data_IF_426482467326
#
_entry.id   IF_426482467326
#
_cell.length_a   1.000
_cell.length_b   1.000
_cell.length_c   1.000
_cell.angle_alpha   90.00
_cell.angle_beta   90.00
_cell.angle_gamma   90.00
#
_symmetry.space_group_name_H-M   'P 1'
#
loop_
_entity.id
_entity.type
_entity.pdbx_description
1 polymer ?
#
# COMPACT_ATOMS: atom_id res chain seq x y z
N UNK A 1 -11.30 -12.99 9.30
CA UNK A 1 -10.72 -11.77 9.28
C UNK A 1 -9.26 -11.48 9.95
N UNK A 2 -8.80 -11.30 9.13
CA UNK A 2 -6.96 -11.31 9.69
C UNK A 2 -6.99 -9.08 10.42
N UNK A 3 -7.09 -9.64 11.73
CA UNK A 3 -6.95 -8.35 12.83
C UNK A 3 -5.83 -7.74 12.64
N UNK A 4 -5.75 -7.14 11.08
CA UNK A 4 -4.25 -5.94 10.76
C UNK A 4 -4.64 -4.95 11.63
N UNK A 5 -3.60 -4.05 12.84
CA UNK A 5 -3.33 -2.94 13.22
C UNK A 5 -2.71 -1.84 12.07
N UNK A 6 -3.49 -1.16 11.72
CA UNK A 6 -3.45 0.16 10.89
C UNK A 6 -2.49 1.33 11.72
N UNK A 7 -1.43 1.25 12.17
CA UNK A 7 -1.07 2.31 12.57
C UNK A 7 -0.31 3.99 11.44
N UNK A 8 -1.37 4.82 12.04
CA UNK A 8 -0.98 5.68 10.88
C UNK A 8 0.56 6.64 11.65
N UNK A 9 1.50 6.89 10.57
CA UNK A 9 2.32 7.54 10.97
C UNK A 9 2.22 8.72 10.40
N UNK A 10 1.93 10.13 10.63
CA UNK A 10 1.91 11.40 10.05
C UNK A 10 3.26 12.25 9.42
N UNK A 11 4.36 11.77 10.23
CA UNK A 11 6.11 12.35 9.66
C UNK A 11 6.56 10.90 9.76
N UNK A 12 6.67 9.56 9.16
CA UNK A 12 7.13 8.65 9.06
C UNK A 12 8.89 9.19 9.08
N UNK A 13 9.27 8.67 10.10
CA UNK A 13 10.93 8.88 10.02
C UNK A 13 11.58 7.82 9.75
N UNK A 14 12.15 7.33 8.55
CA UNK A 14 13.07 5.87 8.47
C UNK A 14 14.09 5.47 9.78
N UNK A 15 13.35 4.04 9.89
CA UNK A 15 14.04 3.70 10.63
C UNK A 15 14.78 2.35 10.28
N UNK A 16 15.53 1.18 11.04
CA UNK A 16 15.51 0.14 9.68
C UNK A 16 15.34 -0.45 9.32
N UNK A 17 13.87 -1.01 9.47
CA UNK A 17 12.95 -1.41 9.07
C UNK A 17 12.38 -0.92 7.46
N UNK A 18 12.07 0.22 7.55
CA UNK A 18 11.52 1.36 6.70
C UNK A 18 12.93 1.33 5.59
N UNK A 19 14.03 1.37 6.06
CA UNK A 19 15.34 1.76 5.61
C UNK A 19 15.38 0.47 4.33
N UNK A 20 15.31 -0.74 5.32
CA UNK A 20 15.85 -1.44 4.17
C UNK A 20 14.85 -1.90 3.03
N UNK A 21 13.51 -1.24 3.19
CA UNK A 21 12.59 -1.28 2.02
C UNK A 21 12.85 0.03 1.23
N UNK A 22 13.10 1.11 1.38
CA UNK A 22 13.23 2.05 0.55
C UNK A 22 14.69 1.70 -0.31
N UNK A 23 15.76 1.08 0.65
CA UNK A 23 16.93 0.68 -0.25
C UNK A 23 16.86 0.04 -1.22
N UNK A 24 15.23 -0.75 -1.86
CA UNK A 24 15.05 -1.56 -2.60
C UNK A 24 14.36 -0.70 -3.82
N UNK A 25 14.83 -0.57 -4.90
CA UNK A 25 14.31 0.32 -5.74
C UNK A 25 13.44 -0.03 -6.69
N UNK A 26 12.94 -1.11 -6.49
CA UNK A 26 11.68 -1.99 -7.00
C UNK A 26 10.84 -2.34 -6.61
N UNK A 27 10.69 -1.35 -5.36
CA UNK A 27 9.63 -1.33 -4.27
C UNK A 27 9.16 0.35 -3.66
N UNK A 28 10.25 0.99 -3.07
CA UNK A 28 10.37 2.36 -2.79
C UNK A 28 11.20 3.14 -3.52
N UNK A 29 10.92 3.97 -4.28
CA UNK A 29 11.27 5.23 -5.22
C UNK A 29 12.53 6.50 -4.29
N UNK A 30 12.33 6.08 -3.10
CA UNK A 30 13.23 7.19 -1.94
C UNK A 30 14.34 6.77 -1.50
N UNK A 31 15.25 7.69 -1.79
CA UNK A 31 16.90 7.65 -1.13
C UNK A 31 16.89 8.46 0.16
N UNK A 32 15.94 8.23 0.87
CA UNK A 32 16.12 9.05 2.40
C UNK A 32 16.86 8.22 3.06
N UNK A 33 17.79 8.55 3.83
CA UNK A 33 18.87 7.87 4.59
C UNK A 33 18.22 7.64 6.16
N UNK A 34 18.39 6.43 6.87
CA UNK A 34 17.76 6.42 8.43
C UNK A 34 17.63 7.82 8.92
N UNK A 35 16.78 8.57 9.96
CA UNK A 35 16.30 9.20 10.52
C UNK A 35 15.90 9.98 10.21
N UNK A 36 15.94 10.61 8.33
CA UNK A 36 15.34 11.15 7.47
C UNK A 36 13.99 10.55 7.77
N UNK A 37 13.16 12.12 7.18
CA UNK A 37 11.98 12.14 7.28
C UNK A 37 11.40 11.80 5.78
N UNK A 38 10.33 10.80 5.78
CA UNK A 38 9.93 10.49 3.92
C UNK A 38 9.02 11.95 3.74
N UNK A 39 8.69 11.82 2.63
CA UNK A 39 7.50 12.69 1.83
C UNK A 39 6.29 11.98 1.78
N UNK A 40 5.81 11.60 2.47
CA UNK A 40 4.48 10.73 2.22
C UNK A 40 3.70 11.39 3.73
N UNK A 41 2.30 11.15 3.31
CA UNK A 41 1.58 12.21 3.93
C UNK A 41 0.35 10.94 4.86
N UNK A 42 0.46 10.21 3.97
CA UNK A 42 -0.60 8.90 4.38
C UNK A 42 -0.34 7.35 4.77
N UNK A 43 0.56 7.69 5.52
CA UNK A 43 1.55 6.05 5.70
C UNK A 43 1.15 5.70 7.26
N UNK A 44 1.20 4.66 6.95
CA UNK A 44 0.87 3.52 7.86
C UNK A 44 1.66 2.05 7.76
N UNK A 45 2.29 1.70 9.74
CA UNK A 45 2.90 0.72 9.72
C UNK A 45 1.31 -0.19 9.95
N UNK A 46 1.64 -1.31 9.35
CA UNK A 46 0.90 -2.71 9.39
C UNK A 46 1.16 -3.65 10.59
N UNK A 47 0.41 -4.14 11.46
CA UNK A 47 0.54 -4.72 12.80
C UNK A 47 0.16 -5.94 12.28
N UNK A 48 0.47 -7.45 12.88
CA UNK A 48 0.13 -8.67 13.21
C UNK A 48 -0.90 -8.23 14.43
N UNK A 49 -1.41 -9.15 14.95
CA UNK A 49 -1.67 -9.34 16.55
C UNK A 49 -0.99 -9.38 17.85
N UNK A 50 -0.15 -9.69 17.57
CA UNK A 50 1.75 -9.40 18.84
C UNK A 50 2.20 -7.97 18.48
N UNK A 51 1.48 -7.29 17.49
CA UNK A 51 2.05 -5.73 17.38
C UNK A 51 3.30 -5.92 17.03
N UNK A 52 3.86 -7.22 15.78
CA UNK A 52 4.95 -6.84 15.27
C UNK A 52 4.63 -5.74 13.76
N UNK A 53 5.58 -5.37 13.53
CA UNK A 53 5.44 -4.81 11.79
C UNK A 53 5.53 -5.90 10.67
N UNK A 54 4.42 -5.94 10.15
CA UNK A 54 4.21 -7.12 9.19
C UNK A 54 5.07 -6.43 7.27
N UNK A 55 4.37 -5.03 7.58
CA UNK A 55 4.47 -4.25 5.95
C UNK A 55 4.14 -2.60 6.50
N UNK A 56 3.86 -1.89 5.50
CA UNK A 56 3.80 -0.63 5.29
C UNK A 56 2.97 -0.59 4.21
N UNK A 57 1.91 1.02 4.43
CA UNK A 57 0.74 0.95 3.43
C UNK A 57 1.11 2.58 3.26
N UNK A 58 0.91 3.07 2.19
CA UNK A 58 0.60 4.32 2.04
C UNK A 58 -0.03 4.41 0.69
N UNK A 59 -0.78 5.56 1.14
CA UNK A 59 -1.60 6.35 -0.24
C UNK A 59 -1.34 7.51 -0.50
N UNK A 60 -1.57 7.52 -1.97
CA UNK A 60 -1.08 8.60 -2.85
C UNK A 60 -2.99 9.19 -3.26
N UNK A 61 -2.99 10.18 -3.66
CA UNK A 61 -4.33 10.86 -4.56
C UNK A 61 -4.04 11.51 -5.34
N UNK A 62 -4.73 11.05 -6.63
CA UNK A 62 -4.74 11.78 -7.90
C UNK A 62 -6.49 12.53 -8.13
N UNK A 63 -5.97 14.04 -8.05
CA UNK A 63 -6.74 14.71 -7.70
C UNK A 63 -8.10 14.90 -8.65
N UNK A 64 -7.32 14.90 -10.10
CA UNK A 64 -7.34 15.19 -11.35
C UNK A 64 -8.29 14.43 -12.07
N UNK A 65 -8.09 13.17 -11.17
CA UNK A 65 -8.62 11.59 -11.92
C UNK A 65 -9.54 10.75 -10.93
N UNK A 66 -9.51 11.40 -9.12
CA UNK A 66 -9.80 11.06 -8.65
C UNK A 66 -10.00 9.49 -7.86
N UNK A 67 -8.59 8.97 -8.16
CA UNK A 67 -7.78 7.91 -8.02
C UNK A 67 -7.18 8.10 -6.68
N UNK A 68 -7.12 7.13 -5.93
CA UNK A 68 -6.22 7.00 -4.56
C UNK A 68 -5.61 5.53 -5.18
N UNK A 69 -4.34 6.00 -5.13
CA UNK A 69 -3.59 4.85 -5.23
C UNK A 69 -3.27 3.95 -3.70
N UNK A 70 -2.72 2.60 -4.03
CA UNK A 70 -2.70 2.20 -2.86
C UNK A 70 -1.32 1.32 -2.98
N UNK A 71 -0.58 2.11 -2.02
CA UNK A 71 0.81 1.38 -1.93
C UNK A 71 1.18 0.66 -0.88
N UNK A 72 1.48 -0.44 -1.13
CA UNK A 72 2.16 -1.99 -0.01
C UNK A 72 3.26 -2.61 -0.17
N UNK A 73 4.35 -1.87 0.82
CA UNK A 73 5.57 -3.10 1.60
C UNK A 73 5.51 -3.93 2.41
N UNK A 74 5.87 -5.29 1.88
CA UNK A 74 6.65 -5.98 3.24
C UNK A 74 7.14 -6.37 3.87
N UNK A 75 7.59 -6.37 5.14
CA UNK A 75 8.47 -6.35 5.61
C UNK A 75 9.46 -7.48 5.11
N UNK A 76 10.43 -7.28 5.73
CA UNK A 76 11.78 -8.13 5.48
C UNK A 76 11.78 -9.52 6.37
N UNK A 77 11.51 -8.37 7.38
CA UNK A 77 11.41 -8.97 9.19
C UNK A 77 10.32 -10.21 9.03
N UNK A 78 9.29 -9.86 8.69
CA UNK A 78 7.98 -10.57 8.33
C UNK A 78 7.92 -11.32 7.26
N UNK A 79 9.18 -12.08 6.32
CA UNK A 79 9.14 -12.91 5.12
C UNK A 79 8.67 -13.83 4.73
N UNK A 80 8.15 -14.11 6.42
CA UNK A 80 7.22 -15.79 6.73
C UNK A 80 6.21 -15.52 6.55
N UNK A 81 5.58 -14.27 6.71
CA UNK A 81 3.94 -14.03 7.15
C UNK A 81 3.17 -14.20 5.64
N UNK A 82 2.63 -15.10 5.68
CA UNK A 82 1.48 -15.47 4.13
C UNK A 82 0.31 -14.35 4.14
N UNK A 83 0.04 -14.04 3.05
CA UNK A 83 -1.64 -13.20 2.67
C UNK A 83 -1.12 -11.84 2.95
N UNK A 84 -0.13 -11.45 3.10
CA UNK A 84 -0.12 -9.92 3.57
C UNK A 84 -1.20 -9.17 2.83
N UNK A 85 -0.85 -9.20 1.53
CA UNK A 85 -1.40 -8.26 0.41
C UNK A 85 -2.71 -8.20 0.34
N UNK A 86 -3.33 -9.85 0.22
CA UNK A 86 -4.70 -10.02 0.58
C UNK A 86 -5.42 -9.66 1.20
N UNK A 87 -4.90 -9.75 2.83
CA UNK A 87 -6.01 -9.07 3.63
C UNK A 87 -5.84 -7.33 3.84
N UNK A 88 -5.09 -7.09 3.20
CA UNK A 88 -4.63 -5.53 3.13
C UNK A 88 -5.72 -5.01 1.74
N UNK A 89 -6.05 -5.91 0.82
CA UNK A 89 -6.64 -5.79 -0.05
C UNK A 89 -8.19 -5.98 0.11
N UNK A 90 -8.46 -7.03 1.11
CA UNK A 90 -9.89 -6.60 1.83
C UNK A 90 -10.27 -6.18 2.86
N UNK A 91 -9.34 -5.63 3.55
CA UNK A 91 -9.68 -4.32 4.06
C UNK A 91 -9.68 -3.07 3.32
N UNK A 92 -9.95 -2.58 2.31
CA UNK A 92 -9.71 -1.74 1.65
C UNK A 92 -10.98 -0.62 2.03
N UNK A 93 -11.87 -1.20 2.20
CA UNK A 93 -13.65 -0.89 2.29
C UNK A 93 -13.10 0.20 3.77
N UNK A 94 -12.69 -0.72 5.37
CA UNK A 94 -12.44 -0.11 6.39
C UNK A 94 -11.35 0.72 6.41
N UNK A 95 -10.15 0.51 5.32
CA UNK A 95 -8.87 1.46 5.02
C UNK A 95 -9.78 3.36 5.23
N UNK A 96 -11.10 3.01 4.33
CA UNK A 96 -11.25 4.36 3.66
C UNK A 96 -12.00 5.28 4.60
N UNK A 97 -12.54 4.90 6.33
CA UNK A 97 -12.42 5.90 7.47
C UNK A 97 -10.82 6.25 7.84
N UNK A 98 -9.95 5.65 7.51
CA UNK A 98 -8.40 6.17 8.01
C UNK A 98 -7.85 7.02 6.99
N UNK A 99 -8.59 7.04 5.70
CA UNK A 99 -7.94 8.68 4.71
C UNK A 99 -9.01 9.76 5.10
N UNK A 100 -8.08 11.05 4.74
CA UNK A 100 -8.60 12.12 4.24
C UNK A 100 -10.06 12.06 3.60
N UNK A 101 -10.91 12.81 4.62
CA UNK A 101 -13.04 12.40 4.12
C UNK A 101 -12.19 13.19 2.54
N UNK A 102 -11.92 13.92 2.08
CA UNK A 102 -12.06 15.13 1.08
C UNK A 102 -11.63 14.11 -0.04
N UNK A 103 -10.69 13.41 -0.30
CA UNK A 103 -10.33 12.55 -0.97
C UNK A 103 -11.75 10.99 -0.97
N UNK A 104 -12.65 10.91 -0.08
CA UNK A 104 -13.43 9.82 -0.74
C UNK A 104 -14.83 10.98 -0.90
N UNK A 105 -15.17 10.38 -2.47
CA UNK A 105 -16.38 10.70 -2.99
C UNK A 105 -16.94 9.90 -3.46
N UNK A 106 -18.47 9.67 -4.14
CA UNK A 106 -19.08 8.68 -4.80
C UNK A 106 -18.64 8.33 -6.12
N UNK A 107 -17.59 9.05 -6.57
CA UNK A 107 -16.60 8.91 -8.29
C UNK A 107 -15.37 8.54 -7.60
N UNK A 108 -14.78 8.29 -6.57
CA UNK A 108 -13.49 8.07 -5.91
C UNK A 108 -13.23 6.23 -6.73
N UNK A 109 -11.91 6.25 -7.05
CA UNK A 109 -11.43 4.83 -6.95
C UNK A 109 -10.33 4.09 -6.81
N UNK A 110 -10.25 3.32 -6.37
CA UNK A 110 -8.87 2.67 -6.07
C UNK A 110 -8.25 2.28 -7.04
N UNK A 111 -6.70 2.67 -7.33
CA UNK A 111 -6.03 2.40 -8.15
C UNK A 111 -4.97 1.44 -7.67
N UNK A 112 -4.61 0.61 -8.31
CA UNK A 112 -3.25 -0.43 -7.66
C UNK A 112 -2.22 -0.30 -9.46
N UNK A 113 -1.39 -0.51 -9.40
CA UNK A 113 -0.21 -0.34 -9.69
C UNK A 113 0.60 -1.15 -9.96
N UNK A 114 0.93 -2.47 -10.91
CA UNK A 114 1.52 -3.44 -11.15
C UNK A 114 2.83 -3.24 -12.23
N UNK A 115 3.90 -3.15 -11.94
CA UNK A 115 5.36 -2.59 -12.61
C UNK A 115 5.46 -4.09 -13.69
N UNK A 116 5.08 -3.62 -14.89
CA UNK A 116 5.23 -5.31 -16.15
C UNK A 116 6.76 -5.54 -15.86
N UNK A 117 7.64 -5.01 -15.61
CA UNK A 117 8.79 -6.01 -15.46
C UNK A 117 9.26 -6.38 -13.91
N UNK A 118 8.27 -6.34 -13.38
CA UNK A 118 7.97 -7.59 -11.85
C UNK A 118 7.76 -8.93 -12.27
N UNK A 119 9.20 -9.81 -11.80
CA UNK A 119 9.07 -11.39 -12.41
C UNK A 119 7.75 -11.81 -11.72
N UNK A 120 6.92 -11.17 -11.22
CA UNK A 120 5.24 -11.99 -10.91
C UNK A 120 4.23 -11.24 -10.96
N UNK A 121 4.20 -10.56 -12.58
CA UNK A 121 3.11 -9.39 -12.75
C UNK A 121 1.94 -10.26 -12.91
N UNK A 122 1.78 -11.41 -13.83
CA UNK A 122 0.93 -12.18 -14.06
C UNK A 122 0.35 -12.74 -12.53
N UNK A 123 0.93 -13.50 -12.02
CA UNK A 123 0.29 -13.55 -10.35
C UNK A 123 0.06 -12.29 -9.41
N UNK A 124 0.33 -11.41 -9.78
CA UNK A 124 -0.09 -10.18 -9.15
C UNK A 124 -1.32 -9.62 -9.56
N UNK A 125 -1.09 -9.33 -10.97
CA UNK A 125 -2.36 -9.15 -11.39
C UNK A 125 -3.74 -9.61 -11.69
N UNK A 126 -3.42 -11.66 -11.41
CA UNK A 126 -4.56 -12.61 -11.40
C UNK A 126 -4.53 -12.28 -9.74
N UNK A 127 -4.17 -11.87 -9.24
CA UNK A 127 -4.65 -11.42 -7.54
C UNK A 127 -5.47 -10.07 -7.56
N UNK A 128 -4.76 -9.15 -7.96
CA UNK A 128 -5.56 -7.71 -8.09
C UNK A 128 -6.75 -8.12 -8.17
N UNK A 129 -7.18 -8.88 -9.21
CA UNK A 129 -8.21 -9.34 -10.52
C UNK A 129 -9.32 -9.80 -9.63
N UNK A 130 -8.84 -10.91 -8.24
CA UNK A 130 -9.44 -11.55 -7.80
C UNK A 130 -9.99 -10.66 -6.78
N UNK A 131 -9.73 -9.71 -6.60
CA UNK A 131 -10.26 -8.61 -5.32
C UNK A 131 -11.42 -7.96 -5.54
N UNK A 132 -11.86 -7.71 -6.67
CA UNK A 132 -12.70 -6.94 -7.66
C UNK A 132 -11.88 -5.64 -8.74
N UNK A 133 -10.60 -5.73 -8.67
CA UNK A 133 -10.10 -5.22 -9.37
C UNK A 133 -10.12 -4.88 -10.94
N UNK A 134 -10.20 -3.98 -12.12
CA UNK A 134 -10.15 -4.28 -13.15
C UNK A 134 -9.32 -3.88 -14.05
N UNK A 135 -8.74 -4.32 -15.51
CA UNK A 135 -7.79 -3.17 -15.60
C UNK A 135 -7.94 -2.34 -16.61
N UNK A 136 -7.36 -1.01 -16.40
CA UNK A 136 -7.79 -0.13 -16.65
C UNK A 136 -7.46 0.60 -18.09
N UNK A 137 -7.13 -0.51 -18.78
CA UNK A 137 -5.89 -0.60 -19.96
C UNK A 137 -4.88 0.62 -20.78
N UNK A 138 -4.46 0.89 -19.20
CA UNK A 138 -3.08 1.95 -19.33
C UNK A 138 -1.96 1.62 -18.92
N UNK A 139 -2.30 0.60 -17.89
CA UNK A 139 -0.78 -0.42 -17.33
C UNK A 139 -1.70 0.10 -15.30
N UNK A 140 -3.05 0.42 -15.03
CA UNK A 140 -3.52 0.50 -13.49
C UNK A 140 -4.53 -0.50 -13.75
N UNK A 141 -5.00 -0.72 -12.68
CA UNK A 141 -5.98 -1.46 -11.84
C UNK A 141 -6.73 -0.92 -11.25
N UNK A 142 -8.27 -0.55 -11.55
CA UNK A 142 -9.21 0.01 -11.01
C UNK A 142 -10.33 -0.47 -10.26
N UNK A 143 -11.07 -0.49 -9.08
CA UNK A 143 -11.73 -0.70 -8.11
C UNK A 143 -12.32 0.50 -7.48
N UNK A 144 -14.01 0.42 -7.59
CA UNK A 144 -14.84 1.59 -6.72
C UNK A 144 -14.54 1.33 -5.50
N UNK A 145 -14.59 2.79 -4.98
CA UNK A 145 -14.74 2.28 -3.44
C UNK A 145 -16.16 2.34 -2.97
#
# INVERSE_FOLDING_TARGET
MSSYIYCRKPNPVVDHNLYELISNPTTFGYNTPVGGQLAVTNFFEVLNADEDIIGFLWFDFYSDENMIEINLAKSLHAAKFQGFSSNVLSDLDRLKSELPQEWITPQTQWLGIVKPANKNYQKITSFIMQHGFQNDGEGGFVKSC
#
